data_IF_870866695806
#
_entry.id   IF_870866695806
#
_cell.length_a   1.000
_cell.length_b   1.000
_cell.length_c   1.000
_cell.angle_alpha   90.00
_cell.angle_beta   90.00
_cell.angle_gamma   90.00
#
_symmetry.space_group_name_H-M   'P 1'
#
loop_
_entity.id
_entity.type
_entity.pdbx_description
1 polymer ?
#
# COMPACT_ATOMS: atom_id res chain seq x y z
N UNK A 1 -27.70 15.35 5.62
CA UNK A 1 -29.16 14.43 5.74
C UNK A 1 -28.78 13.47 4.90
N UNK A 2 -28.38 12.39 5.62
CA UNK A 2 -28.51 10.87 4.84
C UNK A 2 -29.59 10.60 4.07
N UNK A 3 -29.52 10.45 2.54
CA UNK A 3 -30.31 10.41 1.89
C UNK A 3 -29.94 8.86 1.40
N UNK A 4 -31.53 7.99 1.31
CA UNK A 4 -31.64 6.61 1.19
C UNK A 4 -31.68 6.20 -0.34
N UNK A 5 -31.71 7.55 -0.92
CA UNK A 5 -31.16 7.07 -2.57
C UNK A 5 -30.24 6.72 -2.89
N UNK A 6 -30.25 5.09 -3.82
CA UNK A 6 -29.16 4.38 -4.47
C UNK A 6 -28.18 5.31 -5.59
N UNK A 7 -29.18 6.51 -5.99
CA UNK A 7 -28.98 7.13 -7.07
C UNK A 7 -28.61 8.77 -6.61
N UNK A 8 -27.56 9.38 -7.08
CA UNK A 8 -27.74 10.75 -6.99
C UNK A 8 -28.04 11.17 -8.40
N UNK A 9 -29.22 12.53 -8.27
CA UNK A 9 -29.46 12.72 -9.48
C UNK A 9 -29.10 14.68 -9.26
N UNK A 10 -28.39 14.96 -10.03
CA UNK A 10 -27.88 16.55 -10.40
C UNK A 10 -27.15 17.11 -11.74
N UNK A 11 -26.78 18.31 -12.01
CA UNK A 11 -26.64 18.79 -13.02
C UNK A 11 -25.41 18.07 -13.21
N UNK A 12 -25.04 17.85 -15.16
CA UNK A 12 -24.26 17.49 -15.08
C UNK A 12 -22.36 18.04 -15.09
N UNK A 13 -21.69 17.58 -14.86
CA UNK A 13 -20.99 18.30 -14.25
C UNK A 13 -19.07 17.09 -15.26
N UNK A 14 -18.24 18.09 -15.99
CA UNK A 14 -17.58 17.22 -17.11
C UNK A 14 -16.17 16.91 -15.80
N UNK A 15 -16.55 17.19 -14.56
CA UNK A 15 -15.12 16.74 -13.78
C UNK A 15 -15.58 16.64 -12.37
N UNK A 16 -15.09 15.91 -11.83
CA UNK A 16 -15.92 15.40 -10.48
C UNK A 16 -14.73 15.17 -9.66
N UNK A 17 -14.73 15.46 -8.23
CA UNK A 17 -14.04 14.56 -6.96
C UNK A 17 -15.01 14.36 -6.17
N UNK A 18 -14.47 12.53 -5.82
CA UNK A 18 -15.21 11.96 -4.69
C UNK A 18 -14.27 11.52 -3.90
N UNK A 19 -14.94 11.51 -2.36
CA UNK A 19 -14.11 11.15 -1.55
C UNK A 19 -14.90 10.44 -0.18
N UNK A 20 -14.44 9.08 -0.15
CA UNK A 20 -15.28 7.77 0.81
C UNK A 20 -14.00 7.45 1.86
N UNK A 21 -14.10 7.59 3.27
CA UNK A 21 -13.91 6.67 3.96
C UNK A 21 -13.42 4.97 3.88
N UNK A 22 -13.19 4.62 3.51
CA UNK A 22 -12.65 3.32 3.05
C UNK A 22 -12.13 2.31 4.46
N UNK A 23 -12.49 0.99 4.56
CA UNK A 23 -11.95 0.45 5.56
C UNK A 23 -10.06 0.44 6.08
N UNK A 24 -9.57 1.07 5.36
CA UNK A 24 -8.41 1.01 5.00
C UNK A 24 -7.42 2.76 5.21
N UNK A 25 -8.64 4.14 4.85
CA UNK A 25 -8.44 4.96 5.05
C UNK A 25 -9.64 5.53 3.99
N UNK A 26 -8.67 6.94 4.02
CA UNK A 26 -9.88 7.67 2.93
C UNK A 26 -9.03 8.04 1.50
N UNK A 27 -10.18 7.42 0.24
CA UNK A 27 -10.28 7.16 -0.74
C UNK A 27 -10.63 8.16 -1.47
N UNK A 28 -9.95 8.92 -2.54
CA UNK A 28 -10.06 10.00 -3.34
C UNK A 28 -10.07 9.48 -4.59
N UNK A 29 -11.06 10.03 -5.59
CA UNK A 29 -11.78 9.43 -7.31
C UNK A 29 -11.58 10.74 -7.98
N UNK A 30 -11.16 11.33 -8.39
CA UNK A 30 -11.18 12.28 -9.31
C UNK A 30 -11.02 11.87 -10.90
N UNK A 31 -12.43 11.97 -11.56
CA UNK A 31 -12.54 12.01 -13.11
C UNK A 31 -12.41 12.87 -13.73
N UNK A 32 -12.57 13.06 -15.15
CA UNK A 32 -12.98 13.99 -16.22
C UNK A 32 -13.01 13.35 -17.23
N UNK A 33 -14.77 13.26 -17.83
CA UNK A 33 -15.29 13.11 -18.70
C UNK A 33 -15.75 13.84 -20.26
N UNK A 34 -15.38 13.23 -21.25
CA UNK A 34 -16.48 14.02 -22.25
C UNK A 34 -17.56 13.74 -22.65
N UNK A 35 -18.43 14.67 -23.40
CA UNK A 35 -19.76 14.82 -23.84
C UNK A 35 -20.45 13.96 -24.03
N UNK A 36 -20.08 12.25 -24.13
CA UNK A 36 -20.12 11.32 -24.48
C UNK A 36 -20.59 10.16 -22.51
N UNK A 37 -20.14 10.69 -21.87
CA UNK A 37 -19.99 10.33 -20.62
C UNK A 37 -18.67 9.39 -20.53
N UNK A 38 -17.56 9.29 -21.76
CA UNK A 38 -16.43 8.59 -21.60
C UNK A 38 -15.46 9.33 -20.57
N UNK A 39 -14.46 8.57 -19.44
CA UNK A 39 -13.57 9.39 -19.01
C UNK A 39 -12.33 9.27 -19.75
N UNK A 40 -12.17 10.62 -20.14
CA UNK A 40 -10.68 10.91 -20.54
C UNK A 40 -9.26 11.22 -19.50
N UNK A 41 -9.95 11.06 -18.07
CA UNK A 41 -8.70 11.46 -17.20
C UNK A 41 -9.50 10.55 -15.64
N UNK A 42 -8.68 9.87 -15.13
CA UNK A 42 -8.41 9.48 -14.03
C UNK A 42 -7.74 9.43 -13.01
N UNK A 43 -7.80 10.27 -11.85
CA UNK A 43 -6.49 10.22 -10.72
C UNK A 43 -6.99 9.71 -9.56
N UNK A 44 -6.42 8.78 -9.14
CA UNK A 44 -7.05 8.21 -7.69
C UNK A 44 -6.04 7.78 -6.68
N UNK A 45 -6.23 8.32 -5.74
CA UNK A 45 -5.70 8.10 -4.32
C UNK A 45 -5.69 7.12 -3.24
N UNK A 46 -5.44 6.02 -3.39
CA UNK A 46 -5.92 4.78 -2.83
C UNK A 46 -5.57 4.98 -1.42
N UNK A 47 -6.90 4.81 -0.37
CA UNK A 47 -6.58 4.64 0.91
C UNK A 47 -4.95 4.04 1.39
N UNK A 48 -4.61 2.81 1.25
CA UNK A 48 -3.36 2.33 1.80
C UNK A 48 -1.89 3.34 1.51
N UNK A 49 -1.98 4.32 0.64
CA UNK A 49 -0.95 5.21 0.20
C UNK A 49 -0.93 6.04 0.66
N UNK A 50 -1.80 6.26 1.46
CA UNK A 50 -2.20 7.37 2.39
C UNK A 50 -1.46 6.92 3.85
N UNK A 51 -1.32 5.41 4.29
CA UNK A 51 -0.70 5.19 4.98
C UNK A 51 1.15 4.47 5.05
N UNK A 52 1.76 5.13 3.68
CA UNK A 52 3.00 4.89 3.75
C UNK A 52 3.84 4.97 4.32
N UNK A 53 3.78 6.30 4.78
CA UNK A 53 4.85 7.05 5.50
C UNK A 53 4.50 5.99 6.89
N UNK A 54 3.39 6.00 7.79
CA UNK A 54 3.40 5.20 8.94
C UNK A 54 3.53 4.07 8.73
N UNK A 55 3.19 3.01 7.70
CA UNK A 55 4.08 1.47 7.41
C UNK A 55 5.53 1.94 7.61
N UNK A 56 6.12 2.93 6.77
CA UNK A 56 8.07 2.94 7.09
C UNK A 56 8.50 3.55 8.10
N UNK A 57 7.68 4.09 9.22
CA UNK A 57 7.69 4.45 10.46
C UNK A 57 8.19 2.99 11.06
N UNK A 58 6.63 2.35 10.76
CA UNK A 58 6.25 1.18 12.12
C UNK A 58 7.46 -0.08 11.55
N UNK A 59 7.86 -0.11 10.42
CA UNK A 59 9.09 -1.24 9.77
C UNK A 59 10.01 -0.73 10.08
N UNK A 60 10.77 0.56 9.84
CA UNK A 60 11.98 1.06 11.11
C UNK A 60 11.63 0.63 12.34
N UNK A 61 11.13 0.89 13.01
CA UNK A 61 10.93 0.68 14.42
C UNK A 61 10.52 -0.95 15.20
N UNK A 62 10.45 -1.72 13.85
CA UNK A 62 10.92 -3.36 13.93
C UNK A 62 11.88 -3.59 13.95
N UNK A 63 12.79 -2.92 12.68
CA UNK A 63 13.98 -3.59 12.52
C UNK A 63 15.36 -2.66 13.26
N UNK A 64 14.80 -1.75 14.14
CA UNK A 64 15.59 -1.10 15.39
C UNK A 64 15.82 -1.93 16.40
N UNK A 65 14.36 -2.83 16.77
CA UNK A 65 14.32 -3.84 17.75
C UNK A 65 14.45 -4.95 17.62
N UNK A 66 14.65 -5.30 16.51
CA UNK A 66 15.16 -6.59 16.26
C UNK A 66 16.13 -7.70 15.20
N UNK A 67 16.32 -6.72 14.99
CA UNK A 67 17.95 -6.55 14.01
C UNK A 67 19.12 -6.68 14.96
N UNK A 68 19.29 -8.21 15.08
CA UNK A 68 20.46 -8.03 16.06
C UNK A 68 21.77 -8.52 15.26
N UNK A 69 22.86 -7.95 14.96
CA UNK A 69 23.63 -8.00 14.26
C UNK A 69 23.58 -7.60 12.74
N UNK A 70 24.31 -8.47 11.43
CA UNK A 70 24.47 -8.89 10.24
C UNK A 70 23.60 -9.66 9.32
N UNK A 71 22.93 -10.15 10.11
CA UNK A 71 22.11 -11.38 9.57
C UNK A 71 20.68 -11.08 9.49
N UNK A 72 19.97 -11.29 8.46
CA UNK A 72 18.43 -11.80 8.29
C UNK A 72 17.86 -12.95 9.09
N UNK A 73 17.01 -12.95 9.83
CA UNK A 73 16.17 -13.85 10.46
C UNK A 73 14.82 -14.37 9.90
N UNK A 74 14.64 -15.12 9.63
CA UNK A 74 13.17 -15.70 10.08
C UNK A 74 12.10 -15.08 11.35
N UNK A 75 12.40 -14.83 11.87
CA UNK A 75 11.48 -14.56 13.30
C UNK A 75 11.39 -12.70 13.21
N UNK A 76 13.09 -11.98 12.87
CA UNK A 76 12.49 -10.28 12.03
C UNK A 76 11.68 -10.13 10.48
N UNK A 77 11.95 -11.17 9.78
CA UNK A 77 10.92 -11.29 8.83
C UNK A 77 9.46 -11.60 9.42
N UNK A 78 9.41 -12.42 9.85
CA UNK A 78 7.85 -12.53 10.92
C UNK A 78 6.82 -11.34 11.88
N UNK A 79 7.75 -10.23 12.43
CA UNK A 79 7.94 -9.21 13.24
C UNK A 79 7.78 -7.90 11.71
N UNK A 80 8.25 -8.48 10.97
CA UNK A 80 7.86 -6.98 9.88
C UNK A 80 6.40 -7.13 9.59
N UNK A 81 6.13 -8.63 8.79
CA UNK A 81 5.33 -8.89 8.62
C UNK A 81 3.88 -8.88 9.42
N UNK A 82 4.13 -8.88 10.45
CA UNK A 82 2.89 -8.25 11.57
C UNK A 82 2.86 -6.90 11.73
N UNK A 83 3.96 -6.05 11.47
CA UNK A 83 4.00 -4.63 11.58
C UNK A 83 3.58 -3.87 10.16
N UNK A 84 3.09 -4.30 9.16
CA UNK A 84 2.64 -4.18 7.63
C UNK A 84 1.14 -4.62 7.91
N UNK A 85 0.61 -5.86 8.36
CA UNK A 85 -0.34 -6.36 8.14
C UNK A 85 -1.25 -5.61 9.33
N UNK A 86 -0.94 -4.83 10.24
CA UNK A 86 -1.61 -4.01 10.94
C UNK A 86 -2.14 -3.19 10.57
N UNK A 87 -1.83 -2.46 9.45
CA UNK A 87 -2.54 -1.67 8.52
C UNK A 87 -3.44 -2.30 7.69
N UNK A 88 -3.52 -3.51 7.69
CA UNK A 88 -4.23 -4.14 6.00
C UNK A 88 -3.96 -3.46 4.79
N UNK A 89 -2.89 -3.64 4.28
CA UNK A 89 -2.69 -3.20 3.09
C UNK A 89 -2.98 -3.86 1.94
N UNK A 90 -3.52 -2.70 0.91
CA UNK A 90 -3.77 -3.68 -0.33
C UNK A 90 -2.57 -2.88 -0.85
N UNK A 91 -1.07 -3.47 -1.10
CA UNK A 91 -0.22 -3.17 -1.43
C UNK A 91 -0.19 -3.03 -3.24
N UNK A 92 -1.12 -4.05 -4.00
CA UNK A 92 -1.40 -3.88 -5.11
C UNK A 92 -1.95 -2.77 -5.41
N UNK A 93 -3.15 -2.28 -4.89
CA UNK A 93 -3.74 -1.13 -5.12
C UNK A 93 -3.13 0.01 -5.14
N UNK A 94 -2.61 0.48 -3.91
CA UNK A 94 -1.58 1.73 -3.74
C UNK A 94 -0.19 1.85 -4.80
N UNK A 95 -0.06 0.66 -5.04
CA UNK A 95 1.33 0.87 -6.09
C UNK A 95 0.62 0.39 -7.52
N UNK A 96 -0.74 0.04 -8.21
CA UNK A 96 -0.56 -0.51 -9.43
C UNK A 96 -0.32 -1.35 -10.04
N UNK A 97 0.84 -1.91 -8.77
CA UNK A 97 1.10 -2.95 -9.12
C UNK A 97 0.35 -4.21 -10.09
N UNK A 98 0.79 -4.99 -11.13
CA UNK A 98 0.71 -6.46 -11.75
C UNK A 98 1.16 -7.41 -10.95
N UNK A 99 0.18 -8.55 -10.49
CA UNK A 99 0.79 -9.60 -10.70
C UNK A 99 0.99 -10.13 -8.63
N UNK A 100 2.16 -11.27 -8.34
CA UNK A 100 2.40 -11.39 -6.72
C UNK A 100 3.09 -10.25 -6.42
N UNK A 101 3.15 -9.98 -5.18
CA UNK A 101 4.16 -9.19 -4.62
C UNK A 101 4.88 -10.01 -3.54
N UNK A 102 6.25 -10.81 -3.76
CA UNK A 102 7.15 -11.33 -2.34
C UNK A 102 7.20 -10.26 -1.47
N UNK A 103 7.60 -11.13 -0.30
CA UNK A 103 8.61 -10.07 0.83
C UNK A 103 9.70 -10.35 0.79
N UNK A 104 10.49 -9.07 0.28
CA UNK A 104 12.12 -9.52 0.24
C UNK A 104 12.72 -7.96 1.20
N UNK A 105 13.48 -8.63 1.51
CA UNK A 105 14.25 -7.82 2.71
C UNK A 105 15.78 -8.03 2.21
N UNK A 106 16.32 -6.97 1.82
CA UNK A 106 18.07 -6.57 1.46
C UNK A 106 18.47 -5.49 2.80
N UNK A 107 19.62 -6.40 3.77
CA UNK A 107 20.08 -5.76 4.50
C UNK A 107 21.79 -5.54 3.64
N UNK A 108 21.69 -3.97 3.88
CA UNK A 108 22.98 -2.78 3.18
C UNK A 108 23.88 -2.44 4.07
N UNK A 109 25.30 -2.33 3.86
CA UNK A 109 26.18 -1.97 4.79
C UNK A 109 25.96 -0.32 4.69
N UNK A 110 26.92 0.46 5.26
CA UNK A 110 26.64 1.70 5.17
C UNK A 110 26.95 2.63 3.83
N UNK A 111 27.67 1.92 3.14
CA UNK A 111 28.72 1.44 1.66
C UNK A 111 27.45 1.52 0.21
N UNK A 112 25.94 0.94 1.21
CA UNK A 112 25.34 0.36 0.27
C UNK A 112 25.61 -0.94 -0.09
N UNK A 113 26.65 -2.10 0.24
CA UNK A 113 26.72 -3.05 -0.73
C UNK A 113 25.67 -4.30 0.29
N UNK A 114 24.83 -4.88 -0.23
CA UNK A 114 24.48 -6.50 -0.16
C UNK A 114 25.24 -7.08 0.94
N UNK A 115 25.05 -7.24 2.70
CA UNK A 115 25.44 -8.01 3.31
C UNK A 115 24.84 -9.52 3.12
N UNK A 116 23.08 -9.30 3.32
CA UNK A 116 22.30 -10.36 3.54
C UNK A 116 21.20 -9.97 2.84
N UNK A 117 20.38 -11.42 2.23
CA UNK A 117 18.85 -11.27 1.16
C UNK A 117 18.18 -12.10 1.86
N UNK A 118 16.74 -12.10 1.98
CA UNK A 118 15.61 -12.96 2.68
C UNK A 118 14.38 -13.06 1.74
N UNK A 119 13.62 -13.42 0.73
CA UNK A 119 12.58 -13.17 0.63
C UNK A 119 11.54 -14.07 1.07
N UNK A 120 10.24 -14.29 1.02
CA UNK A 120 8.97 -15.06 1.39
C UNK A 120 8.49 -14.62 0.18
N UNK A 121 7.86 -15.81 -0.76
CA UNK A 121 6.98 -16.02 -1.98
C UNK A 121 5.78 -15.94 -1.35
N UNK A 122 4.64 -15.89 -2.48
CA UNK A 122 3.40 -16.35 -2.40
C UNK A 122 3.14 -17.44 -2.40
N UNK A 123 3.66 -18.47 -2.07
CA UNK A 123 3.75 -19.62 -1.69
C UNK A 123 4.20 -19.88 0.31
N UNK A 124 4.50 -18.51 0.45
CA UNK A 124 4.94 -19.19 2.07
C UNK A 124 6.00 -19.40 2.20
N UNK A 125 7.17 -19.92 1.03
CA UNK A 125 8.24 -20.60 1.00
C UNK A 125 9.54 -18.74 1.44
N UNK A 126 10.94 -19.36 1.94
CA UNK A 126 11.84 -19.03 2.54
C UNK A 126 12.79 -19.10 1.28
N UNK A 127 13.73 -17.99 0.72
CA UNK A 127 14.24 -18.37 -0.10
C UNK A 127 15.23 -16.80 0.84
N UNK A 128 17.13 -17.59 0.97
CA UNK A 128 18.03 -17.11 1.62
C UNK A 128 18.59 -16.46 0.25
#
# INVERSE_FOLDING_TARGET
>A
MLSNDLVATGEKRMEGVGVIEAPRGTLFHHYQIDENDIVTRANLIVSTTNNNQAMNEAVRAVAARYLDGKELTEGLLNHLEVAIRAYDPCLSCATHALGKMPLELELLDAEGAQIDKMSRGSDGKISY
#
